data_IF_409551540460
#
_entry.id   IF_409551540460
#
_cell.length_a   1.000
_cell.length_b   1.000
_cell.length_c   1.000
_cell.angle_alpha   90.00
_cell.angle_beta   90.00
_cell.angle_gamma   90.00
#
_symmetry.space_group_name_H-M   'P 1'
#
loop_
_entity.id
_entity.type
_entity.pdbx_description
1 polymer ?
#
# COMPACT_ATOMS: atom_id res chain seq x y z
N UNK A 1 26.08 15.66 10.47
CA UNK A 1 27.01 15.40 9.99
C UNK A 1 26.95 14.47 8.66
N UNK A 2 27.97 14.77 7.31
CA UNK A 2 27.15 14.23 6.26
C UNK A 2 27.88 12.46 6.99
N UNK A 3 27.14 11.35 6.41
CA UNK A 3 27.37 10.07 6.66
C UNK A 3 28.53 9.95 5.55
N UNK A 4 30.11 8.76 5.65
CA UNK A 4 30.28 8.37 4.40
C UNK A 4 29.66 7.75 3.34
N UNK A 5 29.87 7.96 2.07
CA UNK A 5 29.06 6.98 1.10
C UNK A 5 29.13 5.65 1.61
N UNK A 6 28.09 5.38 1.94
CA UNK A 6 27.32 3.59 1.78
C UNK A 6 27.73 2.82 0.61
N UNK A 7 27.77 2.03 0.32
CA UNK A 7 27.88 0.94 -0.64
C UNK A 7 26.57 0.81 -0.92
N UNK A 8 26.02 0.94 -2.18
CA UNK A 8 24.39 0.43 -3.03
C UNK A 8 24.77 -0.35 -3.82
N UNK A 9 23.62 -1.56 -3.51
CA UNK A 9 23.40 -2.42 -3.95
C UNK A 9 22.31 -2.92 -4.09
N UNK A 10 21.95 -2.89 -5.98
CA UNK A 10 20.82 -2.88 -6.17
C UNK A 10 20.45 -4.34 -6.92
N UNK A 11 19.20 -4.34 -7.10
CA UNK A 11 18.73 -5.94 -7.10
C UNK A 11 17.13 -5.62 -7.96
N UNK A 12 16.90 -6.85 -8.56
CA UNK A 12 15.48 -7.01 -8.74
C UNK A 12 15.10 -7.62 -7.81
N UNK A 13 14.01 -7.93 -7.45
CA UNK A 13 12.90 -8.62 -7.33
C UNK A 13 13.14 -10.40 -7.72
N UNK A 14 13.36 -11.11 -6.67
CA UNK A 14 13.57 -12.56 -6.72
C UNK A 14 15.12 -13.20 -7.37
N UNK A 15 15.87 -11.50 -7.29
CA UNK A 15 17.07 -11.66 -7.88
C UNK A 15 18.10 -12.06 -6.05
N UNK A 16 19.31 -12.57 -6.48
CA UNK A 16 20.28 -13.28 -5.51
C UNK A 16 21.81 -12.26 -5.80
N UNK A 17 21.77 -11.75 -4.63
CA UNK A 17 23.65 -11.38 -4.84
C UNK A 17 24.45 -11.27 -4.01
N UNK A 18 26.07 -11.93 -3.88
CA UNK A 18 26.84 -11.84 -3.34
C UNK A 18 27.11 -10.41 -2.88
N UNK A 19 27.64 -10.00 -1.45
CA UNK A 19 28.20 -8.82 -1.41
C UNK A 19 29.55 -9.38 -0.53
N UNK A 20 30.46 -8.69 -0.97
CA UNK A 20 32.18 -8.99 -0.50
C UNK A 20 32.80 -7.83 0.23
N UNK A 21 33.25 -8.75 1.04
CA UNK A 21 34.10 -7.66 2.16
C UNK A 21 32.86 -6.99 3.39
N UNK A 22 31.51 -7.55 3.87
CA UNK A 22 30.72 -6.89 4.61
C UNK A 22 30.60 -8.00 5.77
N UNK A 23 30.85 -7.55 7.04
CA UNK A 23 30.29 -7.80 8.29
C UNK A 23 28.73 -7.25 8.86
N UNK A 24 27.71 -8.60 9.02
CA UNK A 24 26.78 -7.68 9.80
C UNK A 24 26.42 -8.12 10.95
N UNK A 25 25.92 -6.53 11.72
CA UNK A 25 26.02 -6.58 12.85
C UNK A 25 25.06 -7.10 13.74
N UNK A 26 25.15 -7.31 14.99
CA UNK A 26 23.69 -7.90 15.77
C UNK A 26 22.58 -7.11 15.26
N UNK A 27 22.63 -5.94 14.66
CA UNK A 27 21.04 -5.12 14.65
C UNK A 27 21.21 -5.59 13.04
N UNK A 28 21.45 -5.59 12.41
CA UNK A 28 21.24 -6.21 10.96
C UNK A 28 20.94 -7.59 10.87
N UNK A 29 21.62 -8.61 11.48
CA UNK A 29 20.94 -9.58 11.92
C UNK A 29 19.49 -9.70 12.56
N UNK A 30 19.19 -8.88 13.20
CA UNK A 30 18.15 -8.75 13.98
C UNK A 30 16.97 -8.13 13.13
N UNK A 31 17.04 -6.99 12.18
CA UNK A 31 16.73 -6.89 11.15
C UNK A 31 16.00 -7.69 9.71
N UNK A 32 17.79 -8.50 9.24
CA UNK A 32 17.06 -9.53 8.66
C UNK A 32 16.16 -10.64 8.95
N UNK A 33 16.45 -11.10 9.81
CA UNK A 33 15.55 -12.55 10.55
C UNK A 33 14.03 -11.94 10.66
N UNK A 34 13.66 -10.26 10.97
CA UNK A 34 12.26 -9.65 10.71
C UNK A 34 11.90 -9.97 9.76
N UNK A 35 12.85 -9.33 8.75
CA UNK A 35 12.24 -9.95 7.13
C UNK A 35 12.16 -10.93 6.82
N UNK A 36 12.93 -12.44 7.09
CA UNK A 36 12.99 -13.17 6.76
C UNK A 36 11.59 -14.04 7.28
N UNK A 37 11.13 -14.35 8.70
CA UNK A 37 10.05 -14.44 8.97
C UNK A 37 9.09 -13.94 8.64
N UNK A 38 8.11 -14.92 9.02
CA UNK A 38 6.46 -14.54 8.87
C UNK A 38 5.99 -14.84 7.93
N UNK A 39 4.40 -14.59 7.27
CA UNK A 39 3.81 -15.15 6.29
C UNK A 39 3.92 -14.28 4.95
N UNK A 40 4.52 -13.08 5.59
CA UNK A 40 5.16 -12.04 4.29
C UNK A 40 6.73 -11.72 4.45
N UNK A 41 7.63 -13.38 4.12
CA UNK A 41 8.76 -12.80 3.99
C UNK A 41 9.10 -11.98 2.61
N UNK A 42 9.82 -10.98 3.34
CA UNK A 42 10.53 -10.12 1.94
C UNK A 42 11.90 -9.92 1.89
N UNK A 43 12.86 -10.19 2.17
CA UNK A 43 14.09 -10.92 2.06
C UNK A 43 14.86 -11.89 3.12
N UNK A 44 15.73 -12.35 2.16
CA UNK A 44 16.32 -13.89 3.04
C UNK A 44 17.57 -13.28 2.70
N UNK A 45 18.42 -13.53 4.03
CA UNK A 45 19.81 -12.99 3.95
C UNK A 45 20.59 -14.35 4.57
N UNK A 46 21.85 -14.81 3.74
CA UNK A 46 22.22 -15.68 4.18
C UNK A 46 24.32 -15.78 4.47
N UNK A 47 24.71 -16.49 4.94
CA UNK A 47 26.29 -16.41 4.62
C UNK A 47 27.20 -17.58 3.90
N UNK A 48 27.08 -17.28 2.79
CA UNK A 48 28.27 -18.11 1.75
C UNK A 48 28.66 -18.54 1.85
N UNK A 49 30.02 -19.07 1.84
CA UNK A 49 31.39 -18.75 1.70
C UNK A 49 32.33 -17.41 2.26
N UNK A 50 31.69 -17.11 3.36
CA UNK A 50 32.44 -16.14 3.98
C UNK A 50 31.97 -14.89 3.89
N UNK A 51 30.75 -14.57 2.33
CA UNK A 51 30.23 -13.70 1.73
C UNK A 51 28.83 -13.70 2.33
N UNK A 52 28.86 -12.35 2.29
CA UNK A 52 26.61 -11.98 2.37
C UNK A 52 25.81 -12.22 1.36
N UNK A 53 24.77 -13.16 1.29
CA UNK A 53 24.41 -13.66 0.27
C UNK A 53 22.69 -12.78 0.70
N UNK A 54 22.55 -11.94 -0.44
CA UNK A 54 20.93 -11.83 -0.23
C UNK A 54 19.99 -11.62 -1.49
N UNK A 55 19.15 -12.36 -0.89
CA UNK A 55 17.88 -12.58 -1.75
C UNK A 55 16.54 -12.64 -1.60
N UNK A 56 15.69 -11.22 -2.78
CA UNK A 56 14.52 -10.17 -2.67
C UNK A 56 13.42 -11.32 -3.13
N UNK A 57 12.47 -10.81 -2.60
CA UNK A 57 11.39 -11.67 -3.12
C UNK A 57 10.22 -10.83 -3.26
N UNK A 58 8.87 -10.80 -3.55
CA UNK A 58 7.75 -9.84 -3.91
C UNK A 58 7.97 -8.45 -3.00
N UNK A 59 8.76 -8.34 -2.83
CA UNK A 59 9.08 -6.93 -2.02
C UNK A 59 9.93 -5.89 -2.37
N UNK A 60 9.98 -4.37 -3.06
CA UNK A 60 10.59 -3.47 -3.29
C UNK A 60 10.86 -2.58 -2.46
N UNK A 61 11.73 -1.67 -2.75
CA UNK A 61 12.25 -0.72 -1.93
C UNK A 61 13.76 -0.44 -1.21
N UNK A 62 14.02 0.43 -0.20
CA UNK A 62 15.43 0.47 0.52
C UNK A 62 15.28 -0.55 1.97
N UNK A 63 16.31 -1.67 2.22
CA UNK A 63 16.59 -1.79 3.44
C UNK A 63 18.17 -1.70 3.34
N UNK A 64 18.45 -0.47 4.73
CA UNK A 64 19.74 0.07 5.24
C UNK A 64 20.29 -0.88 6.24
N UNK A 65 21.80 -1.04 5.95
CA UNK A 65 21.89 -2.12 7.12
C UNK A 65 23.58 -1.15 7.55
N UNK A 66 23.80 -1.40 8.42
CA UNK A 66 25.06 -0.73 8.83
C UNK A 66 26.28 -0.43 8.15
N UNK A 67 26.95 -1.02 6.90
CA UNK A 67 27.99 -1.13 5.83
C UNK A 67 27.03 -1.05 4.38
N UNK A 68 26.03 -1.39 4.12
CA UNK A 68 25.49 -0.80 3.04
C UNK A 68 24.13 -0.86 2.71
N UNK A 69 23.79 -0.05 1.64
CA UNK A 69 22.24 -0.02 1.26
C UNK A 69 21.82 -0.96 0.00
N UNK A 70 20.67 -2.02 0.36
CA UNK A 70 19.97 -2.58 -0.84
C UNK A 70 18.83 -2.53 -1.37
N UNK A 71 18.80 -1.79 -2.18
CA UNK A 71 17.80 -1.49 -3.39
C UNK A 71 17.37 -2.23 -3.69
N UNK A 72 16.08 -3.22 -3.68
CA UNK A 72 15.00 -3.48 -4.73
C UNK A 72 14.35 -2.87 -5.45
N UNK A 73 14.58 -3.57 -6.56
CA UNK A 73 13.35 -2.81 -7.83
C UNK A 73 12.59 -3.57 -8.82
N UNK A 74 11.49 -2.89 -8.87
CA UNK A 74 10.07 -3.84 -9.55
C UNK A 74 10.66 -4.47 -10.72
N UNK A 75 10.53 -5.55 -10.93
CA UNK A 75 10.93 -6.31 -12.24
C UNK A 75 10.03 -6.26 -13.60
N UNK A 76 8.77 -5.75 -13.31
CA UNK A 76 7.67 -5.39 -14.82
C UNK A 76 7.35 -4.06 -14.81
N UNK A 77 7.73 -3.38 -13.69
CA UNK A 77 6.98 -1.68 -13.13
C UNK A 77 7.86 -0.37 -14.24
N UNK A 78 9.12 -0.78 -14.58
CA UNK A 78 9.74 0.11 -15.27
C UNK A 78 10.95 1.03 -13.77
N UNK A 79 11.16 0.34 -13.10
CA UNK A 79 12.10 1.04 -11.88
C UNK A 79 10.90 1.85 -11.06
N UNK A 80 11.47 2.87 -10.32
CA UNK A 80 10.75 4.06 -9.43
C UNK A 80 9.60 4.76 -9.95
N UNK A 81 9.95 5.32 -11.38
CA UNK A 81 8.91 5.79 -11.90
C UNK A 81 7.67 4.96 -11.78
N UNK A 82 7.63 3.75 -12.72
CA UNK A 82 6.14 3.37 -12.60
C UNK A 82 5.73 3.02 -11.65
N UNK A 83 6.45 2.74 -10.60
CA UNK A 83 5.91 2.19 -9.03
C UNK A 83 5.13 3.02 -8.36
N UNK A 84 5.46 4.38 -8.75
CA UNK A 84 5.17 5.76 -7.96
C UNK A 84 3.78 5.96 -8.85
N UNK A 85 3.89 5.86 -9.85
CA UNK A 85 2.41 6.14 -10.87
C UNK A 85 1.69 4.89 -10.64
N UNK A 86 1.87 3.83 -10.30
CA UNK A 86 1.11 3.16 -9.96
C UNK A 86 0.09 3.26 -8.52
N UNK A 87 1.12 3.52 -7.97
CA UNK A 87 0.90 3.72 -6.82
C UNK A 87 -0.28 5.11 -6.37
N UNK A 88 -0.07 5.92 -7.22
CA UNK A 88 -0.95 7.47 -7.65
C UNK A 88 -1.91 7.29 -7.95
N UNK A 89 -2.25 6.10 -8.86
CA UNK A 89 -3.59 6.00 -9.33
C UNK A 89 -4.32 4.55 -8.09
N UNK A 90 -3.91 4.02 -7.53
CA UNK A 90 -4.30 3.09 -6.44
C UNK A 90 -4.89 3.88 -5.09
N UNK A 91 -4.85 4.85 -4.97
CA UNK A 91 -4.31 5.72 -3.90
C UNK A 91 -5.13 6.82 -4.38
N UNK A 92 -4.89 7.53 -6.00
CA UNK A 92 -5.80 8.77 -5.65
C UNK A 92 -4.89 9.84 -5.22
N UNK A 93 -3.64 9.79 -4.97
CA UNK A 93 -2.97 10.97 -4.47
C UNK A 93 -2.44 11.85 -5.96
N UNK A 94 -3.02 13.09 -5.46
CA UNK A 94 -2.53 13.77 -6.72
C UNK A 94 -1.45 14.84 -6.60
N UNK A 95 -0.71 14.46 -5.30
CA UNK A 95 0.53 14.99 -4.86
C UNK A 95 1.78 15.25 -6.10
N UNK A 96 1.76 13.67 -6.29
CA UNK A 96 2.91 13.56 -7.44
C UNK A 96 2.28 14.43 -9.20
N UNK A 97 0.99 14.68 -9.39
CA UNK A 97 0.74 15.04 -10.65
C UNK A 97 1.42 17.04 -10.25
N UNK A 98 1.42 17.48 -8.68
CA UNK A 98 2.21 18.98 -8.68
C UNK A 98 3.53 18.82 -8.10
N UNK A 99 4.43 17.68 -8.01
CA UNK A 99 5.72 18.17 -7.63
C UNK A 99 6.31 18.15 -8.94
N UNK A 100 6.53 19.30 -9.40
CA UNK A 100 7.40 18.92 -10.92
C UNK A 100 8.92 18.67 -10.20
N UNK A 101 9.22 17.81 -9.17
CA UNK A 101 10.57 17.37 -8.76
C UNK A 101 11.07 15.90 -9.07
N UNK A 102 9.63 14.87 -9.53
CA UNK A 102 9.85 13.89 -9.61
C UNK A 102 11.10 13.29 -10.62
N UNK A 103 11.02 14.16 -11.68
CA UNK A 103 11.63 13.16 -12.65
C UNK A 103 13.53 13.74 -12.64
N UNK A 104 13.33 14.94 -11.79
CA UNK A 104 14.63 15.43 -10.78
C UNK A 104 15.17 14.64 -10.51
N UNK A 105 14.56 14.03 -9.24
CA UNK A 105 15.03 13.03 -8.33
C UNK A 105 15.55 11.88 -8.30
N UNK A 106 14.84 11.04 -9.80
CA UNK A 106 14.88 9.79 -10.24
C UNK A 106 16.34 9.80 -11.01
N UNK A 107 16.59 11.11 -11.88
CA UNK A 107 17.44 11.23 -12.29
C UNK A 107 18.83 11.75 -11.65
N UNK A 108 18.71 12.16 -10.61
CA UNK A 108 19.84 12.30 -9.34
C UNK A 108 20.16 10.97 -8.42
N UNK A 109 19.72 9.95 -8.76
CA UNK A 109 20.51 8.63 -7.87
C UNK A 109 19.46 8.86 -6.18
N UNK A 110 18.09 9.70 -6.28
CA UNK A 110 17.57 9.72 -5.11
C UNK A 110 16.83 8.25 -4.85
N UNK A 111 16.86 7.62 -3.52
CA UNK A 111 16.57 6.41 -3.22
C UNK A 111 15.13 6.66 -2.81
N UNK A 112 14.28 5.47 -3.50
CA UNK A 112 12.65 5.12 -2.99
C UNK A 112 12.11 5.64 -1.75
N UNK A 113 12.66 6.13 -0.64
CA UNK A 113 12.40 6.23 0.79
C UNK A 113 12.26 8.17 0.85
N UNK A 114 13.36 8.33 0.25
CA UNK A 114 13.55 9.99 0.26
C UNK A 114 12.45 10.37 -1.12
N UNK A 115 11.90 9.86 -1.56
CA UNK A 115 10.92 9.99 -2.85
C UNK A 115 10.04 10.15 -2.09
N UNK A 116 9.44 9.30 -1.46
CA UNK A 116 8.02 9.35 -0.39
C UNK A 116 8.31 10.41 0.52
N UNK A 117 9.18 10.65 1.65
CA UNK A 117 9.81 11.34 2.05
C UNK A 117 9.42 13.11 2.10
N UNK A 118 10.24 13.27 0.61
CA UNK A 118 9.46 14.19 0.03
C UNK A 118 8.13 14.61 -0.30
N UNK A 119 7.14 13.53 -1.19
CA UNK A 119 5.79 14.03 -1.05
C UNK A 119 4.95 14.12 0.43
N UNK A 120 5.64 13.55 1.09
CA UNK A 120 5.17 13.82 2.21
C UNK A 120 5.09 15.00 2.96
N UNK A 121 6.63 15.61 2.72
CA UNK A 121 7.14 17.26 3.03
C UNK A 121 6.26 18.42 2.51
N UNK A 122 5.94 17.85 1.14
CA UNK A 122 5.27 18.78 0.34
C UNK A 122 3.45 18.75 0.60
N UNK A 123 3.38 17.46 0.79
CA UNK A 123 1.79 17.16 0.81
C UNK A 123 1.54 17.78 2.78
N UNK A 124 2.49 18.14 3.44
CA UNK A 124 2.39 18.14 4.76
C UNK A 124 2.59 19.93 4.88
N UNK A 125 3.37 20.78 3.40
CA UNK A 125 3.83 22.00 3.67
C UNK A 125 2.22 22.88 3.16
N UNK A 126 1.46 21.03 2.62
CA UNK A 126 0.17 21.92 1.84
C UNK A 126 -0.77 21.90 2.99
N UNK A 127 -0.90 21.67 4.06
CA UNK A 127 -1.10 21.15 5.73
C UNK A 127 -1.34 22.59 5.82
N UNK A 128 -0.22 22.95 5.99
CA UNK A 128 0.81 23.93 6.95
C UNK A 128 -0.36 25.39 6.10
N UNK A 129 -0.37 25.32 4.79
CA UNK A 129 -0.68 26.36 4.43
C UNK A 129 -2.05 26.55 4.52
N UNK A 130 -2.87 25.73 4.47
CA UNK A 130 -4.42 25.61 4.67
C UNK A 130 -4.67 25.43 6.18
N UNK A 131 -4.02 25.23 6.64
CA UNK A 131 -3.82 25.67 8.71
C UNK A 131 -4.29 24.39 9.32
N UNK A 132 -3.91 24.28 10.58
CA UNK A 132 -3.61 22.91 11.04
C UNK A 132 -5.02 22.93 12.14
N UNK A 133 -5.62 21.54 11.30
CA UNK A 133 -6.65 21.36 11.97
C UNK A 133 -6.04 21.26 14.13
N UNK A 134 -7.72 21.88 14.78
CA UNK A 134 -7.35 21.81 16.11
C UNK A 134 -8.95 21.49 16.33
N UNK A 135 -8.94 20.37 17.07
CA UNK A 135 -10.62 19.92 17.54
C UNK A 135 -11.18 20.33 18.81
N UNK A 136 -12.25 20.12 19.35
CA UNK A 136 -12.78 20.19 20.77
C UNK A 136 -12.54 18.72 21.17
N UNK A 137 -11.52 18.60 22.04
CA UNK A 137 -11.65 17.41 23.25
C UNK A 137 -11.86 18.08 24.47
N UNK A 138 -12.32 16.94 25.29
CA UNK A 138 -13.11 16.93 26.57
C UNK A 138 -12.24 16.66 27.09
N UNK A 139 -12.11 17.75 28.28
CA UNK A 139 -10.95 17.79 29.12
C UNK A 139 -11.62 18.06 30.70
N UNK A 140 -10.89 16.88 31.69
CA UNK A 140 -11.49 16.99 32.92
C UNK A 140 -10.11 17.48 33.88
N UNK A 141 -10.33 18.70 34.57
CA UNK A 141 -8.84 19.36 35.24
C UNK A 141 -9.33 19.98 36.91
N UNK A 142 -9.07 20.09 37.41
CA UNK A 142 -9.16 21.11 38.67
C UNK A 142 -8.35 22.27 38.51
N UNK A 143 -9.31 23.05 38.71
CA UNK A 143 -9.16 24.79 38.27
C UNK A 143 -9.61 25.42 39.38
N UNK A 144 -8.53 26.75 39.64
CA UNK A 144 -8.82 28.12 40.50
C UNK A 144 -9.98 28.42 40.30
N UNK A 145 -10.51 28.28 39.06
CA UNK A 145 -11.97 29.41 38.39
C UNK A 145 -12.45 28.14 37.53
N UNK A 146 -13.88 28.68 37.81
CA UNK A 146 -14.82 27.59 36.90
C UNK A 146 -14.88 27.89 35.68
N UNK A 147 -14.65 26.87 34.51
CA UNK A 147 -14.50 26.78 33.46
C UNK A 147 -15.25 25.54 32.41
N UNK A 148 -16.62 25.82 31.68
CA UNK A 148 -17.02 24.88 31.29
C UNK A 148 -18.12 24.20 32.54
N UNK A 149 -18.37 22.90 32.48
CA UNK A 149 -19.53 21.99 33.65
C UNK A 149 -18.95 21.60 34.93
N UNK A 150 -18.87 22.11 36.05
CA UNK A 150 -18.52 21.52 37.34
C UNK A 150 -18.79 20.01 37.60
N UNK A 151 -17.96 19.23 37.51
CA UNK A 151 -17.77 17.61 38.05
C UNK A 151 -18.27 17.61 39.61
N UNK A 152 -19.94 17.97 40.24
CA UNK A 152 -20.32 18.30 41.70
C UNK A 152 -19.66 16.55 42.42
N UNK A 153 -20.13 15.82 41.87
CA UNK A 153 -19.94 14.53 42.31
C UNK A 153 -17.93 13.97 42.66
N UNK A 154 -17.26 14.50 41.74
CA UNK A 154 -16.40 14.86 41.69
C UNK A 154 -15.57 15.38 42.87
N UNK A 155 -15.87 16.71 43.00
CA UNK A 155 -15.49 17.57 43.72
C UNK A 155 -15.84 17.26 45.45
N UNK A 156 -16.94 16.90 45.87
CA UNK A 156 -17.71 16.10 47.04
C UNK A 156 -16.75 14.96 47.17
N UNK A 157 -16.47 14.03 46.64
CA UNK A 157 -15.06 12.82 46.44
C UNK A 157 -13.90 13.04 46.31
N UNK A 158 -13.44 13.69 45.79
CA UNK A 158 -11.99 14.32 45.87
C UNK A 158 -11.55 15.28 46.65
N UNK A 159 -12.52 16.35 47.38
CA UNK A 159 -12.03 17.58 47.42
C UNK A 159 -13.19 18.19 48.54
N UNK A 160 -13.74 17.50 48.89
CA UNK A 160 -14.85 18.27 50.05
C UNK A 160 -13.90 18.93 50.94
N UNK A 161 -14.01 19.92 51.21
CA UNK A 161 -13.86 20.89 51.94
C UNK A 161 -13.38 21.84 51.45
N UNK A 162 -12.55 22.01 50.31
CA UNK A 162 -11.58 22.60 49.44
C UNK A 162 -12.09 23.42 48.61
N UNK A 163 -12.51 24.93 48.85
CA UNK A 163 -13.23 26.01 47.35
C UNK A 163 -11.76 26.60 46.97
N UNK A 164 -10.88 26.28 47.27
CA UNK A 164 -9.74 26.99 46.07
C UNK A 164 -9.31 26.13 45.02
N UNK A 165 -9.76 24.88 44.40
CA UNK A 165 -9.54 24.54 43.47
C UNK A 165 -11.44 23.81 43.15
N UNK A 166 -11.97 23.43 41.86
CA UNK A 166 -13.00 23.69 41.49
C UNK A 166 -12.60 22.21 40.09
N UNK A 167 -13.07 20.85 40.19
CA UNK A 167 -13.51 20.02 39.25
C UNK A 167 -14.28 20.84 38.16
N UNK A 168 -13.84 21.03 36.94
CA UNK A 168 -14.00 21.07 36.07
C UNK A 168 -14.30 20.31 34.52
N UNK A 169 -15.28 20.05 33.76
CA UNK A 169 -14.96 19.58 32.66
C UNK A 169 -15.45 20.60 31.09
N UNK A 170 -14.56 20.91 30.28
CA UNK A 170 -14.76 21.98 29.69
C UNK A 170 -14.12 21.34 28.18
N UNK A 171 -14.50 22.08 27.30
CA UNK A 171 -14.24 21.29 25.86
C UNK A 171 -12.94 22.59 25.58
N UNK A 172 -11.83 21.95 25.29
CA UNK A 172 -10.48 22.65 24.76
C UNK A 172 -10.11 22.23 23.31
N UNK A 173 -10.13 23.98 22.86
CA UNK A 173 -9.45 23.51 21.32
C UNK A 173 -8.18 22.93 21.11
N UNK A 174 -7.86 21.68 21.08
CA UNK A 174 -6.94 21.04 20.67
C UNK A 174 -6.15 20.42 19.52
N UNK A 175 -4.83 20.99 19.25
CA UNK A 175 -4.52 20.05 18.22
C UNK A 175 -3.84 19.16 17.89
N UNK A 176 -3.22 18.21 19.58
CA UNK A 176 -3.02 16.85 19.59
C UNK A 176 -3.90 15.72 19.38
N UNK A 177 -4.41 15.98 17.79
CA UNK A 177 -5.78 15.27 17.38
C UNK A 177 -4.97 13.56 16.42
N UNK A 178 -5.83 12.90 16.22
CA UNK A 178 -5.35 11.76 15.36
C UNK A 178 -4.84 12.05 13.81
N UNK A 179 -5.01 13.29 13.29
CA UNK A 179 -4.92 14.08 11.79
C UNK A 179 -3.42 14.30 12.03
N UNK A 180 -3.30 14.91 13.02
CA UNK A 180 -1.67 15.83 13.31
C UNK A 180 -0.94 14.90 13.81
N UNK A 181 -1.20 13.96 14.38
CA UNK A 181 -0.62 12.63 15.03
C UNK A 181 -0.12 11.81 14.04
N UNK A 182 -1.23 11.46 12.75
CA UNK A 182 -0.60 10.69 11.75
C UNK A 182 0.48 10.98 11.32
N UNK A 183 0.55 12.49 10.89
CA UNK A 183 1.41 13.08 10.36
C UNK A 183 2.81 13.63 10.92
N UNK A 184 2.85 14.07 12.14
CA UNK A 184 3.84 13.96 12.99
C UNK A 184 4.58 12.52 13.07
N UNK A 185 4.07 11.75 13.21
CA UNK A 185 4.73 10.04 13.25
C UNK A 185 5.52 10.00 12.00
N UNK A 186 4.74 10.19 10.85
CA UNK A 186 5.50 10.04 9.88
C UNK A 186 6.53 10.91 9.02
N UNK A 187 6.43 12.04 9.95
CA UNK A 187 7.20 13.21 9.33
C UNK A 187 9.13 12.84 10.25
N UNK A 188 8.39 12.26 11.96
CA UNK A 188 9.09 12.14 12.73
C UNK A 188 10.05 11.17 12.18
N UNK A 189 9.65 9.99 11.55
CA UNK A 189 10.33 8.74 11.06
C UNK A 189 10.79 8.79 9.60
N UNK A 190 10.58 9.93 8.89
CA UNK A 190 11.40 10.59 7.55
C UNK A 190 12.54 11.38 7.85
N UNK A 191 12.35 12.02 9.04
CA UNK A 191 13.32 13.25 9.66
C UNK A 191 14.82 12.58 10.22
N UNK A 192 14.50 11.17 10.47
CA UNK A 192 15.45 9.86 10.98
C UNK A 192 16.27 9.64 10.05
N UNK A 193 15.29 9.12 9.14
CA UNK A 193 16.06 8.11 7.58
C UNK A 193 16.55 8.73 6.45
N UNK A 194 15.91 10.16 5.93
CA UNK A 194 15.92 10.62 4.86
C UNK A 194 17.53 10.83 4.50
N UNK A 195 18.19 10.32 3.17
CA UNK A 195 19.19 10.69 3.34
C UNK A 195 19.81 12.23 2.41
N UNK A 196 19.30 11.89 1.25
CA UNK A 196 18.98 13.64 0.49
C UNK A 196 19.37 14.44 1.40
N UNK A 197 20.30 15.38 1.24
CA UNK A 197 20.27 16.91 2.27
C UNK A 197 18.96 17.58 1.93
N UNK A 198 18.35 17.83 1.11
CA UNK A 198 17.25 18.60 0.60
C UNK A 198 15.74 18.25 1.47
N UNK A 199 16.14 16.81 0.75
CA UNK A 199 14.61 15.91 1.32
C UNK A 199 14.60 16.25 2.67
N UNK A 200 15.67 15.85 3.46
CA UNK A 200 16.00 15.56 5.12
C UNK A 200 15.65 17.12 5.73
N UNK A 201 16.26 18.27 4.94
CA UNK A 201 15.83 19.72 5.26
C UNK A 201 14.54 20.06 5.01
N UNK A 202 13.80 19.74 4.45
CA UNK A 202 12.02 19.78 3.82
C UNK A 202 11.31 19.33 4.92
N UNK A 203 11.79 17.70 5.27
CA UNK A 203 11.13 16.88 6.39
C UNK A 203 11.36 17.43 7.93
N UNK A 204 12.18 17.58 7.68
CA UNK A 204 12.66 18.32 9.09
C UNK A 204 12.10 19.92 9.21
N UNK A 205 11.71 20.51 8.11
CA UNK A 205 10.99 22.18 8.90
C UNK A 205 9.80 21.75 8.88
N UNK A 206 8.55 20.82 8.16
CA UNK A 206 7.83 20.38 8.10
C UNK A 206 7.22 19.67 9.87
N UNK A 207 8.16 18.45 9.85
CA UNK A 207 8.15 17.89 11.47
C UNK A 207 8.78 18.35 12.48
N UNK A 208 9.16 20.33 12.36
CA UNK A 208 9.09 21.01 13.67
C UNK A 208 8.15 22.00 13.98
N UNK A 209 7.10 22.33 12.95
CA UNK A 209 6.00 22.91 12.90
C UNK A 209 4.82 21.90 13.92
N UNK A 210 4.85 20.53 12.91
CA UNK A 210 4.00 19.41 13.53
C UNK A 210 4.55 19.05 15.35
N UNK A 211 5.59 19.03 15.55
CA UNK A 211 5.73 18.74 16.99
C UNK A 211 5.54 19.76 17.99
N UNK A 212 5.61 21.17 17.44
CA UNK A 212 4.93 22.38 18.23
C UNK A 212 3.24 22.06 18.82
N UNK A 213 2.72 20.92 17.72
CA UNK A 213 1.44 20.86 18.29
C UNK A 213 0.85 19.65 18.58
N UNK A 214 1.47 18.63 18.30
CA UNK A 214 1.38 17.27 18.97
C UNK A 214 2.54 16.32 19.43
N UNK A 215 2.09 15.36 20.44
CA UNK A 215 2.72 14.52 20.83
C UNK A 215 2.88 13.23 19.68
N UNK A 216 3.81 12.84 20.06
CA UNK A 216 4.26 11.32 19.08
C UNK A 216 3.79 10.05 19.69
N UNK A 217 3.88 10.41 21.19
CA UNK A 217 4.18 9.40 22.51
C UNK A 217 3.13 8.22 22.77
N UNK A 218 3.52 6.89 22.27
CA UNK A 218 2.49 6.06 22.48
C UNK A 218 1.91 5.91 21.51
N UNK A 219 1.63 6.37 20.22
CA UNK A 219 0.46 6.17 19.48
C UNK A 219 1.07 4.92 18.51
N UNK A 220 -0.03 4.31 18.14
CA UNK A 220 0.06 3.36 17.08
C UNK A 220 -0.47 3.74 16.32
N UNK A 221 0.18 3.97 14.83
CA UNK A 221 -0.43 3.84 13.47
C UNK A 221 -1.03 3.07 12.89
N UNK A 222 -1.01 2.35 13.62
CA UNK A 222 -2.26 1.41 12.76
C UNK A 222 -3.67 1.83 13.38
N UNK A 223 -3.85 1.70 14.82
CA UNK A 223 -5.32 2.34 15.12
C UNK A 223 -5.45 3.47 14.79
N UNK A 224 -4.57 4.73 14.47
CA UNK A 224 -5.22 5.78 13.70
C UNK A 224 -5.35 5.75 12.14
N UNK A 225 -4.68 5.33 11.16
CA UNK A 225 -5.40 4.53 10.05
C UNK A 225 -6.10 4.00 9.84
N UNK A 226 -6.72 2.78 10.94
CA UNK A 226 -8.25 2.50 11.18
C UNK A 226 -9.28 3.53 11.20
N UNK A 227 -9.04 4.46 12.25
CA UNK A 227 -9.94 5.16 12.49
C UNK A 227 -10.77 6.50 11.96
N UNK A 228 -9.67 6.30 10.84
CA UNK A 228 -9.80 8.27 9.88
C UNK A 228 -10.74 8.02 9.14
N UNK A 229 -11.44 9.00 9.17
CA UNK A 229 -12.45 9.44 8.23
C UNK A 229 -12.39 10.49 7.54
N UNK A 230 -12.32 11.15 6.24
CA UNK A 230 -12.57 11.88 5.76
C UNK A 230 -13.94 12.90 5.79
N UNK A 231 -14.04 14.11 5.90
CA UNK A 231 -15.07 14.68 5.34
C UNK A 231 -14.39 16.47 5.38
N UNK A 232 -15.07 17.11 4.77
CA UNK A 232 -15.11 18.40 4.23
C UNK A 232 -14.03 19.28 4.97
N UNK A 233 -14.27 18.74 6.29
CA UNK A 233 -12.84 20.08 7.37
C UNK A 233 -11.80 19.47 7.28
N UNK A 234 -11.04 18.24 7.02
CA UNK A 234 -10.17 17.47 7.02
C UNK A 234 -9.72 16.88 5.20
N UNK A 235 -10.36 16.82 4.27
CA UNK A 235 -10.25 16.75 3.11
C UNK A 235 -8.73 17.12 2.51
N UNK A 236 -8.11 18.11 2.80
CA UNK A 236 -7.37 18.77 2.59
C UNK A 236 -5.72 18.22 3.15
N UNK A 237 -6.10 17.17 4.05
CA UNK A 237 -5.20 16.46 4.82
C UNK A 237 -4.78 14.61 4.19
N UNK A 238 -6.14 14.43 2.98
CA UNK A 238 -5.90 13.33 2.83
C UNK A 238 -4.50 12.14 1.41
N UNK A 239 -4.05 13.97 0.71
CA UNK A 239 -2.62 13.29 0.25
C UNK A 239 -1.29 13.24 1.38
N UNK A 240 -1.50 13.86 2.41
CA UNK A 240 -0.76 13.41 3.70
C UNK A 240 -0.69 12.70 4.33
N UNK A 241 -1.59 12.28 4.47
CA UNK A 241 -2.16 11.02 5.62
C UNK A 241 -1.91 10.04 4.39
N UNK A 242 -2.66 9.77 3.32
CA UNK A 242 -2.19 8.54 1.83
C UNK A 242 -0.59 8.32 2.29
N UNK A 243 -0.02 8.80 2.31
CA UNK A 243 2.04 9.06 1.99
C UNK A 243 2.49 8.65 3.47
N UNK A 244 1.82 9.33 4.31
CA UNK A 244 1.95 9.10 5.76
C UNK A 244 1.98 7.36 6.19
N UNK A 245 0.41 6.28 5.41
CA UNK A 245 0.50 5.32 5.47
C UNK A 245 1.07 4.64 4.63
N UNK A 246 1.59 4.74 3.78
CA UNK A 246 3.07 4.32 2.79
C UNK A 246 3.82 4.09 3.90
N UNK A 247 4.31 5.19 4.11
CA UNK A 247 5.59 5.45 4.64
C UNK A 247 5.85 4.62 6.33
N UNK A 248 4.75 4.69 6.69
CA UNK A 248 4.80 3.84 7.98
C UNK A 248 4.31 2.14 7.36
N UNK A 249 3.31 2.02 6.99
CA UNK A 249 3.23 0.47 6.67
C UNK A 249 4.72 0.00 6.21
N UNK A 250 5.13 0.39 5.49
CA UNK A 250 6.98 0.11 4.21
C UNK A 250 7.37 0.66 5.25
N UNK A 251 7.88 1.03 6.34
CA UNK A 251 9.12 1.07 7.87
C UNK A 251 8.39 -0.21 8.62
N UNK A 252 7.10 -0.70 8.90
CA UNK A 252 6.72 -1.75 9.79
C UNK A 252 7.00 -1.05 10.93
N UNK A 253 6.19 -1.82 12.14
CA UNK A 253 6.00 -1.41 13.52
C UNK A 253 7.48 -1.32 14.46
N UNK A 254 7.91 -2.21 14.26
CA UNK A 254 9.17 -2.44 15.24
C UNK A 254 10.23 -1.17 14.43
N UNK A 255 10.41 -0.84 13.76
CA UNK A 255 11.64 0.47 12.93
C UNK A 255 10.41 1.59 13.50
N UNK A 256 9.41 1.79 13.60
CA UNK A 256 8.80 3.26 13.89
C UNK A 256 8.89 3.44 15.88
N UNK A 257 8.97 2.54 16.55
CA UNK A 257 9.18 2.42 17.24
C UNK A 257 10.59 2.49 18.53
N UNK A 258 11.50 1.90 17.67
CA UNK A 258 12.91 1.68 17.95
C UNK A 258 13.34 3.41 18.36
N UNK A 259 13.47 4.06 19.52
CA UNK A 259 14.16 5.40 20.05
C UNK A 259 15.63 5.11 20.08
N UNK A 260 16.49 4.55 19.40
CA UNK A 260 17.36 4.44 19.06
C UNK A 260 18.40 5.22 17.80
N UNK A 261 19.30 5.80 17.21
CA UNK A 261 20.29 6.07 16.54
C UNK A 261 20.26 4.22 15.73
N UNK A 262 19.26 4.07 15.16
CA UNK A 262 19.15 2.40 15.14
C UNK A 262 20.12 2.83 13.47
N UNK A 263 20.93 2.25 12.87
CA UNK A 263 21.70 2.19 11.58
C UNK A 263 20.77 1.83 10.50
N UNK A 264 20.42 0.89 11.10
CA UNK A 264 19.71 0.12 10.06
C UNK A 264 18.12 -0.24 10.08
N UNK A 265 17.26 -0.16 9.13
CA UNK A 265 15.98 -0.19 9.03
C UNK A 265 15.72 -1.03 7.16
N UNK A 266 14.07 -1.00 7.64
CA UNK A 266 13.69 -1.40 6.16
C UNK A 266 12.52 -0.16 6.09
N UNK A 267 12.08 0.15 4.54
CA UNK A 267 11.43 0.25 3.72
C UNK A 267 10.73 0.13 2.69
N UNK A 268 9.94 -1.04 2.85
CA UNK A 268 9.53 -2.09 1.78
C UNK A 268 8.22 -2.09 1.65
N UNK A 269 7.26 -2.11 -0.16
CA UNK A 269 6.46 -2.03 -0.75
C UNK A 269 5.95 -3.51 -1.18
N UNK A 270 4.76 -4.34 -0.94
CA UNK A 270 3.93 -5.55 -1.53
C UNK A 270 3.99 -5.07 -3.03
N UNK A 271 4.47 -6.32 -3.56
CA UNK A 271 4.29 -5.64 -4.80
C UNK A 271 3.15 -6.60 -5.19
N UNK A 272 2.52 -7.61 -4.45
CA UNK A 272 1.56 -8.11 -5.19
C UNK A 272 0.06 -7.33 -4.62
N UNK A 273 0.25 -7.02 -3.49
CA UNK A 273 -0.96 -5.97 -2.94
C UNK A 273 -1.01 -4.71 -3.92
N UNK A 274 0.05 -4.19 -4.03
CA UNK A 274 0.36 -3.15 -5.00
C UNK A 274 -0.43 -3.65 -6.47
N UNK A 275 0.33 -4.66 -7.03
CA UNK A 275 -0.28 -4.61 -8.43
C UNK A 275 -1.99 -5.29 -8.61
N UNK A 276 -2.45 -6.26 -7.60
CA UNK A 276 -3.63 -6.25 -7.07
C UNK A 276 -4.36 -5.20 -7.24
N UNK A 277 -3.84 -3.83 -6.76
CA UNK A 277 -4.78 -2.29 -6.48
C UNK A 277 -4.42 -2.08 -7.57
N UNK A 278 -3.87 -2.04 -8.65
CA UNK A 278 -3.31 -1.32 -9.63
C UNK A 278 -4.33 -2.00 -10.63
N UNK A 279 -4.43 -3.27 -10.85
CA UNK A 279 -5.05 -4.05 -11.86
C UNK A 279 -6.95 -3.56 -11.30
N UNK A 280 -7.16 -3.95 -10.51
CA UNK A 280 -8.27 -2.84 -9.99
C UNK A 280 -9.26 -1.82 -10.37
N UNK A 281 -8.15 -0.74 -10.08
CA UNK A 281 -8.43 0.77 -9.70
C UNK A 281 -8.35 0.53 -12.14
N UNK A 282 -7.34 0.56 -12.83
CA UNK A 282 -7.33 0.19 -14.10
C UNK A 282 -8.40 -0.20 -14.65
N UNK A 283 -9.60 -1.41 -14.00
CA UNK A 283 -10.29 -1.98 -14.32
C UNK A 283 -11.27 -1.14 -14.17
N UNK A 284 -11.65 -0.72 -13.04
CA UNK A 284 -12.56 0.61 -12.89
C UNK A 284 -12.30 1.65 -13.59
N UNK A 285 -11.36 2.24 -14.17
CA UNK A 285 -11.31 3.10 -14.86
C UNK A 285 -11.58 3.27 -16.27
N UNK A 286 -11.76 1.70 -17.11
CA UNK A 286 -11.60 1.35 -18.25
C UNK A 286 -13.18 1.05 -18.27
N UNK A 287 -13.62 0.40 -17.35
CA UNK A 287 -15.14 0.51 -17.23
C UNK A 287 -15.90 1.63 -17.26
N UNK A 288 -15.62 2.11 -16.24
CA UNK A 288 -16.35 3.82 -16.20
C UNK A 288 -17.20 4.44 -17.47
N UNK A 289 -18.49 4.45 -16.48
CA UNK A 289 -19.50 4.33 -17.46
C UNK A 289 -20.55 3.81 -18.06
N UNK A 290 -20.03 2.42 -17.71
CA UNK A 290 -20.56 1.21 -18.26
C UNK A 290 -21.64 0.86 -17.39
N UNK A 291 -22.66 -0.69 -17.45
CA UNK A 291 -23.29 -0.70 -16.73
C UNK A 291 -22.66 -1.91 -15.77
N UNK A 292 -21.90 -1.67 -15.33
CA UNK A 292 -21.11 -2.56 -14.13
C UNK A 292 -20.90 -2.00 -12.69
N UNK A 293 -20.51 -2.91 -11.90
CA UNK A 293 -19.77 -2.35 -10.77
C UNK A 293 -18.47 -3.53 -10.50
N UNK A 294 -17.40 -2.42 -10.62
CA UNK A 294 -16.04 -3.17 -9.73
C UNK A 294 -15.56 -3.18 -8.37
N UNK A 295 -15.98 -4.44 -7.91
CA UNK A 295 -15.91 -5.01 -6.51
C UNK A 295 -14.39 -5.52 -5.90
N UNK A 296 -13.45 -4.89 -5.19
CA UNK A 296 -12.51 -5.20 -4.92
C UNK A 296 -12.65 -6.15 -3.38
N UNK A 297 -11.66 -7.87 -4.01
CA UNK A 297 -11.46 -8.25 -2.70
C UNK A 297 -13.07 -8.69 -1.96
N UNK A 298 -14.22 -9.42 -2.22
CA UNK A 298 -15.87 -9.74 -2.29
C UNK A 298 -15.73 -10.80 -1.86
N UNK A 299 -15.70 -11.19 -0.51
CA UNK A 299 -15.63 -12.39 0.17
C UNK A 299 -17.10 -13.27 -0.28
N UNK A 300 -16.74 -14.45 -0.46
CA UNK A 300 -17.84 -15.33 -0.44
C UNK A 300 -18.08 -16.47 0.24
N UNK A 301 -18.60 -16.63 1.35
CA UNK A 301 -18.86 -17.95 2.52
C UNK A 301 -19.59 -18.72 1.78
N UNK A 302 -20.36 -18.56 0.80
CA UNK A 302 -21.30 -19.51 0.20
C UNK A 302 -20.79 -21.04 -0.89
N UNK A 303 -19.64 -20.19 -1.20
CA UNK A 303 -18.81 -21.20 -1.92
C UNK A 303 -18.31 -22.48 -1.47
N UNK A 304 -18.05 -22.13 -0.66
CA UNK A 304 -17.01 -23.59 0.00
C UNK A 304 -17.83 -23.70 1.21
N UNK A 305 -18.77 -24.49 1.25
CA UNK A 305 -19.72 -25.15 2.72
C UNK A 305 -19.36 -26.21 3.09
N UNK A 306 -19.39 -25.80 4.58
CA UNK A 306 -19.12 -27.33 5.23
C UNK A 306 -20.41 -28.23 5.39
N UNK A 307 -20.40 -29.07 4.53
CA UNK A 307 -22.00 -30.26 4.80
C UNK A 307 -22.55 -30.80 5.98
N UNK A 308 -20.86 -31.38 6.66
CA UNK A 308 -21.55 -31.65 8.25
C UNK A 308 -22.30 -30.45 9.26
N UNK A 309 -21.10 -29.32 9.43
CA UNK A 309 -21.30 -28.82 10.19
C UNK A 309 -22.44 -27.54 9.73
N UNK A 310 -22.90 -27.87 8.30
CA UNK A 310 -23.99 -26.75 7.68
C UNK A 310 -23.72 -25.16 8.15
N UNK A 311 -22.07 -24.98 7.59
CA UNK A 311 -21.62 -23.78 8.03
C UNK A 311 -20.42 -23.36 6.93
N UNK A 312 -20.11 -22.17 6.74
CA UNK A 312 -19.03 -21.94 5.46
C UNK A 312 -17.77 -22.22 6.19
N UNK A 313 -17.29 -23.42 5.41
CA UNK A 313 -16.18 -24.09 5.03
C UNK A 313 -15.22 -22.77 5.13
N UNK A 314 -14.96 -22.35 4.25
CA UNK A 314 -14.18 -21.06 3.58
C UNK A 314 -14.53 -19.98 2.77
N UNK A 315 -13.85 -18.75 2.97
CA UNK A 315 -14.44 -17.71 2.39
C UNK A 315 -13.50 -18.06 1.09
N UNK A 316 -14.44 -17.73 0.13
CA UNK A 316 -13.82 -17.27 -1.67
C UNK A 316 -13.54 -15.80 -1.91
N UNK A 317 -12.49 -15.39 -1.79
CA UNK A 317 -12.30 -13.95 -2.46
C UNK A 317 -11.37 -13.93 -3.66
N UNK A 318 -12.06 -13.69 -4.65
CA UNK A 318 -11.43 -13.15 -5.88
C UNK A 318 -11.00 -11.69 -5.51
N UNK A 319 -9.63 -11.29 -6.23
CA UNK A 319 -9.06 -10.54 -6.17
C UNK A 319 -9.65 -8.86 -6.66
N UNK A 320 -10.11 -8.92 -7.85
CA UNK A 320 -11.51 -8.11 -8.16
C UNK A 320 -12.99 -8.73 -8.89
N UNK A 321 -13.96 -8.71 -8.66
CA UNK A 321 -15.20 -9.10 -9.21
C UNK A 321 -15.89 -7.85 -9.88
N UNK A 322 -15.77 -7.90 -11.58
CA UNK A 322 -17.06 -6.96 -12.30
C UNK A 322 -18.16 -7.76 -12.33
N UNK A 323 -19.45 -7.07 -11.77
CA UNK A 323 -20.82 -7.08 -11.77
C UNK A 323 -21.49 -6.48 -12.59
N UNK A 324 -21.86 -6.97 -14.31
CA UNK A 324 -22.86 -6.61 -14.77
C UNK A 324 -24.57 -6.00 -13.86
N UNK A 325 -24.81 -5.18 -14.02
CA UNK A 325 -25.90 -3.66 -13.55
C UNK A 325 -26.75 -4.30 -14.37
N UNK A 326 -26.95 -4.25 -15.87
CA UNK A 326 -28.03 -4.93 -16.78
C UNK A 326 -28.05 -6.01 -16.80
N UNK A 327 -29.49 -6.13 -17.21
CA UNK A 327 -30.14 -8.15 -17.23
C UNK A 327 -29.70 -8.96 -16.21
N UNK A 328 -29.02 -10.24 -16.72
CA UNK A 328 -28.32 -11.23 -15.63
C UNK A 328 -27.16 -10.69 -15.43
N UNK A 329 -27.47 -10.93 -13.92
CA UNK A 329 -26.06 -10.57 -13.17
C UNK A 329 -24.79 -11.28 -13.01
N UNK A 330 -24.21 -10.90 -14.64
CA UNK A 330 -23.24 -11.93 -14.85
C UNK A 330 -22.11 -11.22 -14.01
N UNK A 331 -21.07 -12.56 -13.10
CA UNK A 331 -19.97 -11.68 -12.51
C UNK A 331 -18.73 -12.37 -13.17
N UNK A 332 -17.90 -11.74 -13.56
CA UNK A 332 -16.49 -11.38 -14.16
C UNK A 332 -15.62 -12.04 -12.68
N UNK A 333 -15.29 -12.62 -12.53
CA UNK A 333 -13.86 -12.87 -11.43
C UNK A 333 -12.36 -12.86 -11.86
N UNK A 334 -11.60 -11.74 -11.41
CA UNK A 334 -10.43 -11.57 -11.97
C UNK A 334 -9.75 -11.94 -10.61
N UNK A 335 -8.40 -12.14 -10.95
CA UNK A 335 -7.37 -13.08 -10.22
C UNK A 335 -6.06 -12.10 -10.54
N UNK A 336 -5.04 -11.12 -10.16
CA UNK A 336 -4.07 -10.65 -10.40
C UNK A 336 -3.23 -10.82 -9.51
N UNK A 337 -2.23 -11.91 -10.98
CA UNK A 337 -0.72 -12.29 -10.18
C UNK A 337 0.80 -11.53 -10.30
N UNK A 338 1.04 -11.24 -9.53
CA UNK A 338 2.68 -10.04 -9.99
C UNK A 338 3.67 -10.95 -10.18
N UNK A 339 3.45 -12.09 -11.04
CA UNK A 339 4.58 -13.45 -11.62
C UNK A 339 4.55 -13.20 -12.91
N UNK A 340 5.79 -13.07 -13.62
CA UNK A 340 6.01 -13.00 -15.16
C UNK A 340 5.81 -13.75 -15.30
N UNK A 341 4.78 -14.48 -16.29
CA UNK A 341 4.57 -15.35 -16.91
C UNK A 341 5.70 -15.33 -18.63
N UNK A 342 7.11 -16.60 -17.94
CA UNK A 342 7.98 -16.22 -18.76
C UNK A 342 8.01 -17.65 -20.44
N UNK A 343 8.37 -18.29 -20.74
CA UNK A 343 8.27 -19.22 -22.24
C UNK A 343 7.10 -20.42 -21.66
N UNK A 344 6.61 -20.37 -20.04
CA UNK A 344 5.91 -21.17 -19.59
C UNK A 344 4.24 -21.16 -19.79
N UNK A 345 4.09 -22.22 -19.41
CA UNK A 345 1.48 -21.96 -19.11
C UNK A 345 2.13 -21.16 -17.73
N UNK A 346 0.72 -20.97 -17.32
CA UNK A 346 0.37 -20.49 -15.65
C UNK A 346 0.52 -21.59 -14.98
N UNK A 347 0.81 -20.88 -13.75
CA UNK A 347 0.97 -22.03 -12.61
C UNK A 347 0.07 -22.95 -12.45
N UNK A 348 -0.17 -24.56 -12.12
CA UNK A 348 -1.30 -25.23 -12.00
C UNK A 348 -2.22 -24.29 -10.88
N UNK A 349 -1.58 -24.20 -10.04
CA UNK A 349 -2.59 -23.65 -8.70
C UNK A 349 -2.70 -22.68 -9.14
N UNK A 350 -2.55 -21.27 -9.51
CA UNK A 350 -3.38 -20.08 -10.14
C UNK A 350 -4.36 -20.56 -10.84
N UNK A 351 -4.72 -21.80 -12.00
CA UNK A 351 -5.40 -22.28 -12.84
C UNK A 351 -6.80 -22.77 -12.09
N UNK A 352 -6.16 -23.56 -11.01
CA UNK A 352 -7.10 -23.99 -10.13
C UNK A 352 -7.91 -23.15 -9.56
N UNK A 353 -7.30 -22.31 -8.86
CA UNK A 353 -8.24 -21.13 -8.13
C UNK A 353 -8.74 -20.31 -8.83
N UNK A 354 -8.62 -19.41 -10.47
CA UNK A 354 -9.03 -19.34 -10.95
C UNK A 354 -10.44 -20.11 -11.70
N UNK A 355 -10.72 -21.28 -11.81
CA UNK A 355 -11.50 -22.07 -12.09
C UNK A 355 -12.50 -21.93 -10.59
N UNK A 356 -12.01 -22.20 -9.61
CA UNK A 356 -13.15 -21.78 -8.60
C UNK A 356 -13.83 -21.25 -8.63
N UNK A 357 -13.17 -20.07 -9.37
CA UNK A 357 -13.49 -18.30 -8.81
C UNK A 357 -14.75 -18.23 -10.34
N UNK A 358 -14.59 -18.89 -11.34
CA UNK A 358 -15.18 -19.19 -12.24
C UNK A 358 -16.40 -19.64 -12.08
N UNK A 359 -16.38 -21.01 -11.48
CA UNK A 359 -17.40 -22.08 -11.07
C UNK A 359 -18.23 -21.69 -9.85
N UNK A 360 -17.17 -20.96 -8.92
CA UNK A 360 -18.61 -20.62 -7.68
C UNK A 360 -18.98 -19.08 -7.80
N UNK A 361 -18.69 -18.36 -8.98
CA UNK A 361 -19.42 -16.85 -9.06
C UNK A 361 -20.45 -16.87 -10.27
N UNK A 362 -19.57 -17.52 -11.14
CA UNK A 362 -20.60 -17.86 -12.66
C UNK A 362 -22.04 -18.72 -12.47
N UNK A 363 -23.01 -17.92 -13.19
CA UNK A 363 -24.70 -18.42 -13.59
C UNK A 363 -24.31 -19.11 -14.96
N UNK A 364 -25.25 -20.45 -15.04
CA UNK A 364 -25.88 -20.92 -15.56
C UNK A 364 -26.67 -20.22 -16.48
N UNK A 365 -27.33 -20.50 -18.13
CA UNK A 365 -25.92 -21.23 -18.49
C UNK A 365 -24.73 -21.01 -19.81
N UNK A 366 -24.53 -19.64 -19.22
CA UNK A 366 -23.55 -19.42 -19.94
C UNK A 366 -21.90 -20.38 -20.02
N UNK A 367 -20.83 -20.34 -20.34
CA UNK A 367 -19.45 -20.74 -19.84
C UNK A 367 -19.16 -19.86 -18.53
N UNK A 368 -18.57 -20.82 -17.44
CA UNK A 368 -17.83 -19.99 -16.61
C UNK A 368 -16.56 -19.43 -16.84
N UNK A 369 -16.92 -18.01 -16.56
CA UNK A 369 -15.45 -17.26 -16.77
C UNK A 369 -14.62 -16.82 -15.86
N UNK A 370 -13.17 -16.74 -15.86
CA UNK A 370 -12.78 -16.35 -14.76
C UNK A 370 -11.15 -15.44 -15.98
N UNK A 371 -10.63 -14.06 -15.63
CA UNK A 371 -9.52 -13.72 -15.81
C UNK A 371 -8.39 -13.31 -14.84
N UNK A 372 -7.59 -13.78 -15.64
CA UNK A 372 -5.84 -14.28 -14.83
C UNK A 372 -5.11 -12.90 -15.29
N UNK A 373 -4.79 -11.91 -14.46
CA UNK A 373 -4.00 -10.64 -15.05
C UNK A 373 -2.28 -11.12 -14.74
N UNK A 374 -1.42 -10.76 -15.13
CA UNK A 374 0.05 -11.13 -15.13
C UNK A 374 0.63 -10.13 -15.70
N UNK A 375 1.38 -9.48 -15.08
CA UNK A 375 2.51 -8.70 -15.52
C UNK A 375 3.51 -8.78 -16.69
N UNK A 376 3.58 -8.25 -18.04
CA UNK A 376 4.18 -9.16 -19.06
C UNK A 376 5.68 -8.34 -19.14
N UNK A 377 6.48 -9.24 -19.37
CA UNK A 377 7.82 -9.01 -19.24
C UNK A 377 8.80 -8.13 -20.40
N UNK A 378 8.20 -7.80 -21.37
CA UNK A 378 8.44 -6.58 -22.19
C UNK A 378 7.33 -5.82 -22.74
N UNK A 379 7.31 -4.84 -23.25
CA UNK A 379 6.26 -4.33 -23.54
C UNK A 379 5.39 -4.64 -25.01
N UNK A 380 6.05 -5.54 -25.72
CA UNK A 380 4.88 -6.05 -26.31
C UNK A 380 3.49 -6.71 -25.88
N UNK A 381 3.00 -6.39 -26.67
CA UNK A 381 2.13 -7.01 -26.66
C UNK A 381 1.73 -8.10 -27.30
N UNK A 382 1.40 -9.42 -26.20
CA UNK A 382 1.15 -11.03 -26.63
C UNK A 382 -0.48 -10.89 -26.31
N UNK A 383 -1.29 -11.75 -27.27
CA UNK A 383 -2.56 -12.31 -27.59
C UNK A 383 -2.90 -13.12 -26.07
N UNK A 384 -4.00 -12.84 -25.75
CA UNK A 384 -4.56 -13.71 -24.55
C UNK A 384 -4.23 -14.75 -24.70
N UNK A 385 -3.71 -15.76 -23.58
CA UNK A 385 -3.97 -17.51 -23.39
C UNK A 385 -5.26 -17.73 -23.19
N UNK A 386 -5.92 -18.59 -23.85
CA UNK A 386 -6.90 -19.40 -23.45
C UNK A 386 -7.36 -20.39 -22.74
N UNK A 387 -7.60 -20.99 -21.88
CA UNK A 387 -7.76 -22.20 -21.53
C UNK A 387 -9.15 -22.69 -20.57
N UNK A 388 -9.30 -23.64 -21.44
CA UNK A 388 -10.90 -24.33 -21.05
C UNK A 388 -10.47 -25.60 -20.24
N UNK A 389 -11.20 -25.30 -19.21
CA UNK A 389 -11.47 -25.99 -18.52
C UNK A 389 -12.73 -27.25 -18.97
N UNK A 390 -12.59 -28.32 -18.87
CA UNK A 390 -13.28 -29.50 -19.69
C UNK A 390 -13.67 -31.00 -18.78
N UNK A 391 -14.51 -31.12 -18.34
CA UNK A 391 -14.77 -32.60 -18.00
C UNK A 391 -14.26 -33.97 -18.78
N UNK A 392 -14.28 -35.01 -18.28
CA UNK A 392 -14.18 -36.32 -18.96
C UNK A 392 -15.04 -36.65 -20.14
N UNK A 393 -16.33 -35.95 -20.24
CA UNK A 393 -16.85 -36.26 -21.89
C UNK A 393 -16.33 -34.96 -22.63
N UNK A 394 -14.97 -34.13 -22.18
CA UNK A 394 -14.90 -32.89 -23.25
C UNK A 394 -16.07 -31.70 -23.29
N UNK A 395 -16.51 -31.73 -22.57
CA UNK A 395 -17.96 -30.40 -22.48
C UNK A 395 -16.74 -29.66 -21.66
N UNK A 396 -17.28 -28.19 -22.08
CA UNK A 396 -16.28 -26.87 -21.43
C UNK A 396 -17.10 -26.91 -20.49
N UNK A 397 -16.64 -26.67 -19.15
CA UNK A 397 -17.23 -26.63 -17.95
C UNK A 397 -16.85 -24.93 -17.79
N UNK A 398 -15.75 -24.78 -18.04
CA UNK A 398 -15.37 -22.84 -17.58
C UNK A 398 -14.08 -22.70 -18.75
N UNK A 399 -13.91 -21.29 -19.31
CA UNK A 399 -13.32 -20.79 -19.93
C UNK A 399 -12.38 -19.41 -19.18
N UNK A 400 -11.15 -19.94 -18.97
CA UNK A 400 -10.24 -19.40 -18.40
C UNK A 400 -9.14 -18.28 -19.33
N UNK A 401 -9.32 -16.81 -18.90
CA UNK A 401 -8.75 -16.35 -20.26
C UNK A 401 -7.37 -15.97 -19.27
N UNK A 402 -6.03 -15.76 -19.72
CA UNK A 402 -4.98 -15.34 -19.01
C UNK A 402 -4.09 -13.80 -20.13
N UNK A 403 -3.82 -12.82 -19.48
CA UNK A 403 -3.63 -11.77 -20.06
C UNK A 403 -2.45 -11.36 -18.88
N UNK A 404 -0.90 -10.83 -20.25
CA UNK A 404 0.09 -10.35 -19.77
C UNK A 404 -0.23 -8.70 -20.00
N UNK A 405 0.03 -8.07 -19.05
CA UNK A 405 -0.31 -6.75 -18.69
C UNK A 405 0.75 -5.61 -19.01
N UNK A 406 1.61 -5.40 -20.13
CA UNK A 406 2.53 -4.53 -19.81
C UNK A 406 2.48 -3.03 -19.24
N UNK A 407 2.40 -3.10 -17.55
CA UNK A 407 2.61 -2.22 -17.18
C UNK A 407 3.22 -1.13 -17.33
N UNK A 408 4.23 -0.60 -17.84
CA UNK A 408 5.29 0.89 -18.62
C UNK A 408 4.12 1.22 -19.31
N UNK A 409 3.65 0.70 -20.48
CA UNK A 409 3.18 1.08 -21.79
C UNK A 409 1.38 1.51 -21.21
N UNK A 410 0.65 0.49 -20.22
CA UNK A 410 -0.44 1.01 -20.10
C UNK A 410 -0.67 2.40 -19.32
N UNK A 411 0.55 2.59 -18.02
CA UNK A 411 0.45 3.90 -17.66
C UNK A 411 1.20 4.78 -18.63
N UNK A 412 1.73 4.76 -19.55
CA UNK A 412 1.81 5.68 -20.36
C UNK A 412 0.62 5.96 -21.63
N UNK A 413 0.10 5.32 -21.96
CA UNK A 413 -1.60 5.32 -22.72
C UNK A 413 -2.60 5.98 -21.18
N UNK A 414 -2.26 5.65 -20.34
CA UNK A 414 -2.95 6.49 -19.68
C UNK A 414 -2.78 8.14 -19.19
N UNK A 415 -1.62 8.27 -19.34
CA UNK A 415 -1.08 9.47 -19.18
C UNK A 415 -1.61 10.39 -20.30
N UNK A 416 -1.48 9.85 -21.47
CA UNK A 416 -2.00 10.66 -22.34
C UNK A 416 -3.49 10.55 -22.55
N UNK A 417 -4.17 10.00 -21.72
CA UNK A 417 -5.81 10.03 -21.37
C UNK A 417 -6.33 8.90 -22.68
N UNK A 418 -5.52 8.42 -23.55
CA UNK A 418 -5.92 7.76 -24.58
C UNK A 418 -6.04 5.76 -24.23
N UNK A 419 -7.40 5.55 -24.46
CA UNK A 419 -7.43 3.76 -24.87
C UNK A 419 -6.73 2.95 -25.40
N UNK A 420 -5.33 3.43 -25.51
CA UNK A 420 -4.36 2.58 -26.50
C UNK A 420 -4.65 1.67 -26.73
N UNK A 421 -3.79 0.72 -27.24
CA UNK A 421 -3.95 -0.86 -27.92
C UNK A 421 -3.73 -1.87 -26.30
N UNK A 422 -2.74 -1.37 -25.37
CA UNK A 422 -2.89 -2.22 -23.75
C UNK A 422 -3.73 -2.12 -23.69
N UNK A 423 -4.34 -0.92 -23.53
CA UNK A 423 -5.96 -0.45 -22.68
C UNK A 423 -6.98 -1.41 -23.34
N UNK A 424 -6.69 -1.11 -24.86
CA UNK A 424 -7.73 -1.49 -25.68
C UNK A 424 -7.89 -3.53 -25.46
N UNK A 425 -6.65 -3.85 -25.03
CA UNK A 425 -6.92 -5.39 -25.58
C UNK A 425 -7.57 -5.76 -23.87
N UNK A 426 -7.09 -5.31 -22.74
CA UNK A 426 -7.88 -5.05 -21.51
C UNK A 426 -9.34 -5.36 -21.32
N UNK A 427 -9.78 -4.19 -22.01
CA UNK A 427 -11.32 -3.98 -22.47
C UNK A 427 -12.00 -5.07 -23.60
N UNK A 428 -11.01 -5.45 -24.14
CA UNK A 428 -11.64 -7.08 -25.11
C UNK A 428 -11.72 -7.89 -24.00
N UNK A 429 -10.72 -8.48 -23.19
CA UNK A 429 -11.04 -9.27 -22.40
C UNK A 429 -12.02 -8.93 -21.23
N UNK A 430 -12.42 -8.00 -20.63
CA UNK A 430 -13.52 -7.45 -19.72
C UNK A 430 -14.55 -7.41 -20.71
N UNK A 431 -14.47 -7.38 -21.90
CA UNK A 431 -16.13 -7.09 -23.01
C UNK A 431 -16.98 -8.42 -22.67
N UNK A 432 -16.38 -9.74 -22.25
CA UNK A 432 -17.68 -10.46 -21.60
C UNK A 432 -18.33 -10.32 -20.75
N UNK A 433 -18.14 -9.48 -19.68
CA UNK A 433 -18.65 -8.60 -18.42
C UNK A 433 -19.33 -7.81 -19.10
N UNK A 434 -19.11 -6.89 -19.50
CA UNK A 434 -20.03 -5.59 -19.86
C UNK A 434 -20.26 -5.51 -21.34
N UNK A 435 -20.38 -6.56 -22.71
CA UNK A 435 -21.37 -6.66 -23.40
C UNK A 435 -21.96 -7.31 -23.51
N UNK A 436 -23.59 -6.49 -24.46
CA UNK A 436 -24.56 -7.57 -24.42
C UNK A 436 -24.29 -8.48 -25.65
N UNK A 437 -24.67 -9.92 -25.26
CA UNK A 437 -24.32 -10.28 -26.45
C UNK A 437 -25.49 -9.70 -27.72
#
# INVERSE_FOLDING_TARGET
MSRAPHCVVTIKEWESREIDGVELSRADWDLADALAKGADRRLEIDVWRGKVRVRALAWVGLVRFEQFDLHIVPKAAGGHHGLVEMIERTTGIDALRRTAGIGSLDASGTHLFDLFALLLAEASEHVIRRGILSDYVEREEDLGVVRGRILVDRQILRRYGRVDRVECRFDERDQDIPENKLLALALASCARRADHPNVRRRVRHANDVFKEVCSTEGVDSKTLLEGMSYHRVNEHYRDAHEVSRIILEGLGVDDVIGGGETSSFAFMMDMNRLFERFVWRLVEELLAGRPCHVRYQRSNGSILWNGDESRTYANVVPDIVVERTDGERLLLPIDAKYKLLGTGAVETGDLYQAFLYAYGHGRHPCPRRALLVHPASTDKLEPPARVLVRDAQTVTAAELLVISLPIVRVLAELREGAKGPACSRLIEALGFAVDPD
#
